data_IF_260252084217
#
_entry.id   IF_260252084217
#
_cell.length_a   1.000
_cell.length_b   1.000
_cell.length_c   1.000
_cell.angle_alpha   90.00
_cell.angle_beta   90.00
_cell.angle_gamma   90.00
#
_symmetry.space_group_name_H-M   'P 1'
#
loop_
_entity.id
_entity.type
_entity.pdbx_description
1 polymer ?
#
# COMPACT_ATOMS: atom_id res chain seq x y z
N UNK A 1 15.15 -28.43 30.72
CA UNK A 1 14.68 -27.25 31.49
C UNK A 1 15.86 -26.53 32.15
N UNK A 2 17.19 -26.80 32.60
CA UNK A 2 17.85 -26.22 33.04
C UNK A 2 18.63 -24.86 31.98
N UNK A 3 18.37 -25.46 30.57
CA UNK A 3 19.44 -24.59 29.80
C UNK A 3 18.55 -23.25 29.66
N UNK A 4 17.18 -23.21 29.69
CA UNK A 4 16.33 -21.91 28.86
C UNK A 4 16.64 -20.84 30.58
N UNK A 5 16.07 -21.27 31.57
CA UNK A 5 16.32 -20.49 32.56
C UNK A 5 17.70 -19.80 32.94
N UNK A 6 19.07 -20.35 32.09
CA UNK A 6 20.27 -19.67 32.41
C UNK A 6 20.39 -18.72 31.17
N UNK A 7 19.80 -19.46 29.83
CA UNK A 7 19.54 -18.46 28.95
C UNK A 7 18.85 -17.13 28.87
N UNK A 8 17.70 -17.13 29.82
CA UNK A 8 16.79 -15.88 30.14
C UNK A 8 17.40 -15.15 31.45
N UNK A 9 17.93 -15.97 31.80
CA UNK A 9 19.43 -14.81 32.92
C UNK A 9 20.30 -14.46 32.07
N UNK A 10 21.10 -14.59 31.49
CA UNK A 10 21.95 -14.04 30.12
C UNK A 10 21.47 -13.36 29.37
N UNK A 11 19.99 -13.09 29.13
CA UNK A 11 19.60 -12.28 28.16
C UNK A 11 19.38 -10.42 28.97
N UNK A 12 18.63 -11.29 30.54
CA UNK A 12 18.32 -10.36 31.26
C UNK A 12 19.64 -9.70 31.43
N UNK A 13 21.21 -10.62 32.08
CA UNK A 13 22.28 -9.35 32.38
C UNK A 13 22.38 -8.62 31.00
N UNK A 14 22.73 -9.23 29.58
CA UNK A 14 23.02 -8.32 28.53
C UNK A 14 22.03 -7.01 28.65
N UNK A 15 20.87 -7.49 28.59
CA UNK A 15 20.03 -6.36 28.61
C UNK A 15 19.91 -5.48 29.47
N UNK A 16 20.25 -5.21 30.54
CA UNK A 16 20.51 -4.56 31.51
C UNK A 16 21.79 -3.74 31.28
N UNK A 17 23.19 -4.41 31.25
CA UNK A 17 24.27 -3.74 31.07
C UNK A 17 24.07 -2.40 30.86
N UNK A 18 23.30 -1.95 29.79
CA UNK A 18 22.97 -0.37 29.40
C UNK A 18 22.11 0.39 30.22
N UNK A 19 21.44 -0.51 31.22
CA UNK A 19 20.52 0.74 31.51
C UNK A 19 20.67 0.67 33.16
N UNK A 20 21.45 -0.54 33.85
CA UNK A 20 21.59 -0.04 35.03
C UNK A 20 22.81 1.08 35.53
N UNK A 21 23.04 1.02 36.29
CA UNK A 21 24.20 1.73 37.17
C UNK A 21 25.54 -0.05 37.43
N UNK A 22 26.77 0.18 37.20
CA UNK A 22 27.60 -0.99 37.52
C UNK A 22 27.31 -1.60 38.62
N UNK A 23 26.82 -0.97 40.16
CA UNK A 23 26.35 -1.73 41.52
C UNK A 23 25.21 -2.29 41.07
N UNK A 24 24.49 -2.15 40.49
CA UNK A 24 23.00 -2.51 40.63
C UNK A 24 23.28 -4.15 39.05
N UNK A 25 24.03 -3.63 38.37
CA UNK A 25 24.58 -5.15 37.77
C UNK A 25 25.07 -6.05 37.91
N UNK A 26 26.01 -5.75 39.17
CA UNK A 26 26.96 -6.44 39.84
C UNK A 26 26.19 -7.33 40.98
N UNK A 27 25.32 -6.52 41.53
CA UNK A 27 24.27 -7.50 42.64
C UNK A 27 23.58 -8.44 41.59
N UNK A 28 22.78 -8.10 40.41
CA UNK A 28 22.43 -8.95 39.83
C UNK A 28 22.92 -10.14 38.98
N UNK A 29 23.98 -9.88 38.31
CA UNK A 29 24.80 -10.57 38.78
C UNK A 29 25.47 -12.26 39.19
N UNK A 30 25.40 -11.53 40.48
CA UNK A 30 25.63 -12.42 41.39
C UNK A 30 23.96 -13.21 42.05
N UNK A 31 22.72 -12.28 42.10
CA UNK A 31 21.83 -12.92 41.78
C UNK A 31 21.50 -13.77 41.23
N UNK A 32 21.89 -13.65 39.91
CA UNK A 32 21.04 -14.64 38.37
C UNK A 32 22.20 -15.91 37.92
N UNK A 33 23.80 -15.17 38.02
CA UNK A 33 24.79 -16.16 37.86
C UNK A 33 25.12 -16.56 38.69
N UNK A 34 25.44 -16.43 39.41
CA UNK A 34 26.51 -17.12 40.27
C UNK A 34 25.53 -17.49 41.50
N UNK A 35 24.11 -17.30 41.43
CA UNK A 35 23.13 -18.12 42.20
C UNK A 35 23.07 -17.50 43.83
N UNK A 36 23.58 -16.71 44.48
CA UNK A 36 23.99 -16.41 45.51
C UNK A 36 22.48 -15.97 46.17
N UNK A 37 22.37 -15.84 47.96
CA UNK A 37 21.63 -15.48 48.52
C UNK A 37 20.59 -14.16 48.49
N UNK A 38 19.74 -13.76 48.47
CA UNK A 38 19.21 -12.16 48.98
C UNK A 38 20.51 -11.53 50.21
N UNK A 39 20.29 -12.66 51.21
CA UNK A 39 21.36 -12.18 52.34
C UNK A 39 22.60 -12.02 52.17
N UNK A 40 23.20 -12.90 51.66
CA UNK A 40 24.76 -13.02 51.11
C UNK A 40 25.13 -11.88 50.22
N UNK A 41 24.28 -11.30 49.16
CA UNK A 41 24.61 -10.21 48.10
C UNK A 41 23.91 -9.02 49.23
N UNK A 42 23.18 -9.28 50.16
CA UNK A 42 22.93 -8.31 51.02
C UNK A 42 24.27 -7.75 51.76
N UNK A 43 24.28 -8.83 52.59
CA UNK A 43 25.98 -8.63 53.33
C UNK A 43 27.43 -7.95 52.72
N UNK A 44 27.39 -8.57 51.17
CA UNK A 44 28.76 -8.15 50.86
C UNK A 44 28.24 -6.27 50.25
N UNK A 45 26.88 -5.87 49.83
CA UNK A 45 27.21 -4.78 49.71
C UNK A 45 26.75 -3.61 50.95
N UNK A 46 26.73 -3.94 52.47
CA UNK A 46 26.15 -3.80 53.46
C UNK A 46 24.39 -3.22 53.44
N UNK A 47 23.72 -3.95 52.77
CA UNK A 47 22.45 -3.69 52.58
C UNK A 47 21.35 -4.91 53.21
N UNK A 48 20.09 -4.26 53.09
CA UNK A 48 19.35 -5.68 53.49
C UNK A 48 18.74 -6.31 52.73
N UNK A 49 18.80 -7.19 52.65
CA UNK A 49 18.41 -8.03 51.43
C UNK A 49 16.81 -8.20 50.80
N UNK A 50 16.09 -7.40 51.88
CA UNK A 50 14.43 -6.76 51.34
C UNK A 50 15.12 -5.27 49.84
N UNK A 51 16.41 -4.63 50.72
CA UNK A 51 17.10 -3.89 49.88
C UNK A 51 17.40 -4.41 48.17
N UNK A 52 17.73 -5.21 48.51
CA UNK A 52 18.33 -6.18 47.27
C UNK A 52 17.17 -6.46 46.10
N UNK A 53 15.59 -7.42 46.84
CA UNK A 53 15.02 -7.45 46.15
C UNK A 53 14.22 -6.12 45.67
N UNK A 54 14.32 -5.31 46.23
CA UNK A 54 13.21 -4.22 45.65
C UNK A 54 14.65 -3.25 44.27
N UNK A 55 15.60 -3.76 44.52
CA UNK A 55 16.66 -3.52 43.06
C UNK A 55 16.83 -4.18 42.20
N UNK A 56 16.15 -5.53 42.52
CA UNK A 56 15.81 -6.31 41.61
C UNK A 56 14.78 -6.66 40.72
N UNK A 57 13.65 -6.07 41.60
CA UNK A 57 12.04 -5.61 40.58
C UNK A 57 11.90 -4.78 39.76
N UNK A 58 12.56 -3.57 40.38
CA UNK A 58 12.87 -2.56 39.36
C UNK A 58 13.78 -2.57 38.18
N UNK A 59 14.84 -3.58 38.58
CA UNK A 59 15.51 -3.63 37.26
C UNK A 59 14.89 -4.60 36.50
N UNK A 60 14.30 -5.05 36.65
CA UNK A 60 13.55 -6.12 35.68
C UNK A 60 11.99 -5.46 35.69
N UNK A 61 11.34 -4.26 36.15
CA UNK A 61 10.81 -3.45 35.66
C UNK A 61 10.70 -2.65 34.34
N UNK A 62 12.47 -2.39 34.65
CA UNK A 62 13.07 -1.26 33.24
C UNK A 62 13.38 -1.91 32.04
N UNK A 63 13.71 -3.44 31.99
CA UNK A 63 14.29 -4.10 31.20
C UNK A 63 13.02 -4.91 30.51
N UNK A 64 11.65 -4.82 31.28
CA UNK A 64 10.81 -5.14 30.77
C UNK A 64 10.04 -3.95 29.55
N UNK A 65 10.31 -2.85 30.17
CA UNK A 65 9.71 -1.68 29.78
C UNK A 65 10.60 -1.17 28.17
N UNK A 66 11.90 -1.62 27.93
CA UNK A 66 12.84 -1.54 27.00
C UNK A 66 12.14 -2.58 26.18
N UNK A 67 12.14 -3.60 26.40
CA UNK A 67 11.56 -4.94 25.70
C UNK A 67 10.63 -4.84 25.13
N UNK A 68 9.42 -4.35 25.72
CA UNK A 68 7.86 -3.96 25.26
C UNK A 68 8.86 -2.48 23.63
N UNK A 69 9.49 -1.17 24.13
CA UNK A 69 9.79 -0.46 23.07
C UNK A 69 10.31 -0.91 21.77
N UNK A 70 11.13 -2.64 22.13
CA UNK A 70 11.91 -2.44 20.68
C UNK A 70 10.69 -3.26 20.18
N UNK A 71 9.80 -3.89 20.99
CA UNK A 71 9.02 -4.33 19.82
C UNK A 71 8.21 -3.73 19.23
N UNK A 72 7.94 -2.72 19.76
CA UNK A 72 6.91 -1.31 19.26
C UNK A 72 8.19 -1.51 18.06
N UNK A 73 9.43 -0.84 18.05
CA UNK A 73 10.48 -0.44 16.99
C UNK A 73 10.32 -1.70 15.82
N UNK A 74 10.09 -2.78 16.12
CA UNK A 74 10.06 -3.89 15.19
C UNK A 74 8.76 -4.16 14.25
N UNK A 75 7.76 -3.82 15.42
CA UNK A 75 6.10 -3.41 14.70
C UNK A 75 6.23 -2.28 13.69
N UNK A 76 6.97 -1.12 13.82
CA UNK A 76 7.02 -0.12 12.82
C UNK A 76 7.59 -0.69 11.56
N UNK A 77 8.94 -1.28 11.55
CA UNK A 77 9.80 -1.49 10.82
C UNK A 77 9.05 -2.49 9.67
N UNK A 78 8.42 -3.54 10.03
CA UNK A 78 7.50 -4.39 9.56
C UNK A 78 6.72 -3.35 8.52
N UNK A 79 5.43 -2.63 9.23
CA UNK A 79 4.71 -1.52 8.93
C UNK A 79 5.34 -0.46 7.63
N UNK A 80 6.29 -0.21 7.83
CA UNK A 80 7.07 0.68 6.74
C UNK A 80 7.52 -0.28 5.72
N UNK A 81 7.62 -1.46 5.96
CA UNK A 81 8.10 -2.98 4.69
C UNK A 81 7.00 -2.67 4.22
N UNK A 82 5.40 -3.39 4.96
CA UNK A 82 4.63 -3.19 3.79
C UNK A 82 4.13 -2.46 3.12
N UNK A 83 3.99 -0.95 3.64
CA UNK A 83 3.95 0.45 3.07
C UNK A 83 4.56 0.45 2.03
N UNK A 84 5.72 0.40 1.88
CA UNK A 84 6.82 0.10 0.81
C UNK A 84 6.42 -0.63 -0.52
N UNK A 85 6.06 -1.85 -0.29
CA UNK A 85 5.61 -2.81 -1.00
C UNK A 85 4.22 -2.11 -1.90
N UNK A 86 3.65 -1.76 -0.71
CA UNK A 86 1.95 -1.63 -1.72
C UNK A 86 2.25 -0.65 -2.16
N UNK A 87 3.14 0.65 -2.07
CA UNK A 87 3.30 2.23 -2.82
C UNK A 87 4.09 1.70 -3.96
N UNK A 88 4.73 0.67 -4.22
CA UNK A 88 5.83 -0.14 -5.21
C UNK A 88 4.12 -0.55 -6.06
N UNK A 89 3.43 -1.37 -5.38
CA UNK A 89 2.60 -2.12 -6.46
C UNK A 89 1.26 -0.96 -6.95
N UNK A 90 1.14 0.14 -6.56
CA UNK A 90 0.14 1.02 -6.92
C UNK A 90 0.95 1.80 -7.82
N UNK A 91 1.86 2.68 -7.92
CA UNK A 91 2.84 2.60 -8.64
C UNK A 91 2.93 1.89 -10.29
N UNK A 92 3.09 0.85 -10.23
CA UNK A 92 3.24 -0.22 -10.75
C UNK A 92 1.77 -0.61 -12.01
N UNK A 93 0.85 -0.56 -11.34
CA UNK A 93 -0.69 -0.82 -11.93
C UNK A 93 -0.81 0.54 -12.97
N UNK A 94 -0.54 1.91 -11.90
CA UNK A 94 -0.79 3.35 -12.47
C UNK A 94 -0.20 3.09 -13.95
N UNK A 95 0.95 2.87 -13.81
CA UNK A 95 1.90 3.05 -14.75
C UNK A 95 1.37 2.06 -16.21
N UNK A 96 0.37 0.93 -15.58
CA UNK A 96 -0.17 0.20 -16.51
C UNK A 96 -1.28 0.68 -17.32
N UNK A 97 -2.11 1.16 -16.33
CA UNK A 97 -3.38 2.10 -16.93
C UNK A 97 -2.89 3.24 -17.83
N UNK A 98 -1.46 3.69 -17.33
CA UNK A 98 -1.20 5.52 -18.57
C UNK A 98 -0.87 4.43 -19.54
N UNK A 99 -0.28 3.72 -19.62
CA UNK A 99 0.61 2.85 -20.77
C UNK A 99 -0.90 2.33 -21.59
N UNK A 100 -1.56 1.26 -21.16
CA UNK A 100 -2.57 1.51 -21.90
C UNK A 100 -3.07 2.31 -22.33
N UNK A 101 -3.86 3.32 -21.51
CA UNK A 101 -5.20 4.88 -22.21
C UNK A 101 -3.91 5.12 -23.54
N UNK A 102 -2.66 4.94 -23.57
CA UNK A 102 -1.20 5.82 -24.51
C UNK A 102 -1.78 4.77 -26.01
N UNK A 103 -1.50 3.50 -25.44
CA UNK A 103 -2.11 2.25 -26.38
C UNK A 103 -2.97 2.39 -27.02
N UNK A 104 -4.28 2.36 -26.44
CA UNK A 104 -5.63 3.07 -26.90
C UNK A 104 -5.95 4.05 -27.60
N UNK A 105 -5.19 5.29 -26.88
CA UNK A 105 -5.57 6.45 -28.56
C UNK A 105 -4.87 6.78 -29.32
N UNK A 106 -3.39 5.99 -29.54
CA UNK A 106 -2.89 5.96 -31.02
C UNK A 106 -3.46 4.59 -31.74
N UNK A 107 -4.47 3.76 -31.49
CA UNK A 107 -4.93 2.63 -32.42
C UNK A 107 -6.08 3.92 -33.25
N UNK A 108 -6.15 3.36 -34.12
CA UNK A 108 -6.62 3.57 -36.07
C UNK A 108 -7.77 2.99 -35.55
N UNK A 109 -8.89 4.02 -36.07
CA UNK A 109 -10.14 3.16 -35.96
C UNK A 109 -10.36 2.46 -37.59
N UNK A 110 -9.72 2.67 -38.34
CA UNK A 110 -9.52 1.24 -39.62
C UNK A 110 -8.99 -0.02 -39.01
N UNK A 111 -7.98 -0.04 -38.32
CA UNK A 111 -7.25 -0.91 -38.06
C UNK A 111 -8.06 -1.68 -36.59
N UNK A 112 -9.18 -1.65 -36.10
CA UNK A 112 -10.21 -2.11 -35.35
C UNK A 112 -10.79 -2.94 -36.31
N UNK A 113 -11.29 -3.77 -35.52
CA UNK A 113 -11.93 -5.35 -36.33
C UNK A 113 -13.87 -4.79 -35.98
N UNK A 114 -13.79 -3.88 -35.70
CA UNK A 114 -15.09 -3.21 -35.82
C UNK A 114 -16.14 -3.30 -37.10
N UNK A 115 -16.77 -3.39 -37.68
CA UNK A 115 -17.54 -3.60 -38.88
C UNK A 115 -18.57 -1.86 -38.61
N UNK A 116 -17.68 -0.97 -38.78
CA UNK A 116 -18.51 0.26 -39.42
C UNK A 116 -19.02 0.24 -40.51
N UNK A 117 -20.56 1.07 -40.36
CA UNK A 117 -21.04 1.59 -41.83
C UNK A 117 -20.40 2.30 -42.89
N UNK A 118 -20.32 2.29 -44.05
CA UNK A 118 -20.30 2.77 -44.98
C UNK A 118 -20.58 4.55 -44.87
N UNK A 119 -21.64 5.08 -43.91
CA UNK A 119 -22.04 5.90 -43.61
C UNK A 119 -21.29 6.68 -42.50
N UNK A 120 -20.69 5.93 -41.35
CA UNK A 120 -19.87 5.97 -40.29
C UNK A 120 -18.15 6.23 -40.63
N UNK A 121 -17.84 5.65 -41.69
CA UNK A 121 -16.82 5.91 -42.15
C UNK A 121 -16.51 7.01 -42.95
N UNK A 122 -17.48 7.79 -43.40
CA UNK A 122 -18.16 8.98 -44.48
C UNK A 122 -17.43 9.97 -43.47
N UNK A 123 -18.39 10.04 -42.52
CA UNK A 123 -18.34 10.75 -40.95
C UNK A 123 -17.13 10.76 -40.51
N UNK A 124 -16.24 10.17 -40.13
CA UNK A 124 -15.15 10.04 -39.74
C UNK A 124 -13.99 10.41 -41.30
N UNK A 125 -13.98 10.63 -41.69
CA UNK A 125 -13.27 11.44 -43.59
C UNK A 125 -13.61 12.62 -43.26
N UNK A 126 -14.88 12.87 -42.83
CA UNK A 126 -15.16 14.88 -43.21
C UNK A 126 -14.75 15.18 -41.69
N UNK A 127 -14.87 14.16 -40.56
CA UNK A 127 -14.14 14.87 -39.29
C UNK A 127 -12.55 14.85 -39.06
N UNK A 128 -12.13 14.76 -40.35
CA UNK A 128 -10.45 13.93 -40.02
C UNK A 128 -10.41 13.17 -38.82
N UNK A 129 -11.42 12.22 -38.12
CA UNK A 129 -10.44 11.55 -37.47
C UNK A 129 -10.04 9.96 -37.81
N UNK A 130 -9.26 9.48 -37.36
CA UNK A 130 -8.59 8.22 -37.76
C UNK A 130 -8.17 7.75 -36.75
N UNK A 131 -7.77 7.95 -35.46
CA UNK A 131 -7.53 7.22 -34.30
C UNK A 131 -8.82 7.57 -33.45
N UNK A 132 -8.68 6.12 -32.14
CA UNK A 132 -9.08 6.73 -31.14
C UNK A 132 -9.19 7.72 -30.18
N UNK A 133 -7.87 8.73 -30.06
CA UNK A 133 -7.98 9.64 -29.04
C UNK A 133 -8.30 10.88 -30.08
N UNK A 134 -8.40 11.23 -31.22
CA UNK A 134 -8.98 12.20 -32.06
C UNK A 134 -10.07 12.15 -32.01
N UNK A 135 -11.00 11.00 -31.91
CA UNK A 135 -12.40 10.52 -32.02
C UNK A 135 -12.82 11.26 -30.12
N UNK A 136 -12.06 10.78 -28.99
CA UNK A 136 -12.34 11.10 -27.60
C UNK A 136 -12.17 12.37 -27.31
N UNK A 137 -11.42 13.55 -27.91
CA UNK A 137 -11.85 15.02 -28.19
C UNK A 137 -12.65 15.27 -28.72
N UNK A 138 -13.51 15.02 -29.35
CA UNK A 138 -15.18 15.46 -29.58
C UNK A 138 -15.89 14.92 -28.46
N UNK A 139 -16.59 15.54 -27.45
CA UNK A 139 -17.64 15.23 -26.43
C UNK A 139 -18.69 14.26 -27.29
N UNK A 140 -19.18 13.16 -26.39
CA UNK A 140 -20.57 12.31 -26.74
C UNK A 140 -21.71 13.16 -27.41
N UNK A 141 -21.88 14.35 -26.89
CA UNK A 141 -22.79 14.90 -27.50
C UNK A 141 -22.65 15.90 -28.35
N UNK A 142 -21.84 16.27 -29.12
CA UNK A 142 -21.16 17.12 -29.88
C UNK A 142 -21.22 16.24 -30.85
N UNK A 143 -21.40 14.75 -31.20
CA UNK A 143 -21.60 14.24 -32.43
C UNK A 143 -23.15 14.56 -32.86
N UNK A 144 -23.79 14.61 -31.78
CA UNK A 144 -25.45 15.09 -32.35
C UNK A 144 -25.72 15.96 -33.13
N UNK A 145 -24.54 16.87 -33.26
CA UNK A 145 -24.46 18.50 -33.73
C UNK A 145 -24.13 18.12 -35.61
N UNK A 146 -23.51 17.18 -35.72
CA UNK A 146 -22.92 16.57 -36.97
C UNK A 146 -24.49 16.24 -37.77
N UNK A 147 -24.16 17.02 -38.95
CA UNK A 147 -24.90 16.79 -40.28
C UNK A 147 -24.99 15.43 -40.36
N UNK A 148 -25.65 14.20 -40.69
CA UNK A 148 -25.03 12.62 -40.80
C UNK A 148 -24.81 11.88 -39.51
N UNK A 149 -24.70 12.59 -38.29
CA UNK A 149 -24.54 11.82 -37.47
C UNK A 149 -26.38 10.95 -37.27
N UNK A 150 -26.85 10.02 -37.46
CA UNK A 150 -28.35 9.58 -36.77
C UNK A 150 -28.17 8.56 -36.04
N UNK A 151 -29.82 7.82 -35.67
CA UNK A 151 -29.77 6.99 -34.61
C UNK A 151 -28.63 5.57 -34.80
N UNK A 152 -28.66 5.44 -35.88
CA UNK A 152 -27.90 4.51 -36.76
C UNK A 152 -26.79 4.62 -36.29
N UNK A 153 -25.39 5.52 -36.70
CA UNK A 153 -24.51 6.06 -35.63
C UNK A 153 -24.24 6.47 -34.47
N UNK A 154 -24.98 6.57 -33.98
CA UNK A 154 -24.86 6.54 -32.61
C UNK A 154 -24.66 4.88 -31.76
N UNK A 155 -25.91 4.25 -32.24
CA UNK A 155 -25.85 2.83 -31.82
C UNK A 155 -24.39 1.95 -32.55
N UNK A 156 -24.12 2.28 -33.61
CA UNK A 156 -22.45 2.23 -33.86
C UNK A 156 -21.26 2.55 -33.10
N UNK A 157 -21.56 3.76 -32.67
CA UNK A 157 -20.43 4.34 -32.25
C UNK A 157 -20.56 3.60 -30.16
N UNK A 158 -21.67 3.60 -29.93
CA UNK A 158 -21.41 3.10 -28.83
C UNK A 158 -21.16 0.97 -28.45
N UNK A 159 -21.78 0.64 -29.54
CA UNK A 159 -21.35 -0.12 -29.83
C UNK A 159 -19.48 -0.83 -30.23
N UNK A 160 -19.04 0.25 -31.19
CA UNK A 160 -18.06 0.11 -31.14
C UNK A 160 -16.38 0.85 -29.61
N UNK A 161 -17.22 1.08 -28.92
CA UNK A 161 -16.79 2.27 -27.37
C UNK A 161 -16.87 0.87 -26.47
N UNK A 162 -18.02 0.46 -26.85
CA UNK A 162 -17.94 -0.75 -25.83
C UNK A 162 -17.06 -2.19 -26.46
N UNK A 163 -17.03 -2.44 -27.71
CA UNK A 163 -16.51 -3.17 -28.15
C UNK A 163 -15.17 -3.28 -28.63
N UNK A 164 -14.20 -2.17 -28.30
CA UNK A 164 -13.00 -1.48 -28.14
C UNK A 164 -12.73 -1.68 -26.13
N UNK A 165 -13.41 -1.69 -25.38
CA UNK A 165 -13.62 -1.33 -24.09
C UNK A 165 -13.10 0.02 -23.33
N UNK A 166 -13.08 1.22 -24.83
CA UNK A 166 -12.55 2.45 -24.40
C UNK A 166 -13.69 3.21 -23.73
N UNK A 167 -14.58 2.93 -22.92
CA UNK A 167 -15.52 3.51 -22.63
C UNK A 167 -14.99 4.67 -21.26
N UNK A 168 -14.02 4.49 -20.46
CA UNK A 168 -13.20 5.47 -19.79
C UNK A 168 -12.41 6.61 -20.40
N UNK A 169 -12.68 6.70 -21.40
CA UNK A 169 -12.16 7.90 -22.74
C UNK A 169 -13.53 8.96 -22.64
N UNK A 170 -14.15 8.21 -22.43
CA UNK A 170 -15.74 9.61 -22.86
C UNK A 170 -16.43 9.48 -21.27
N UNK A 171 -16.59 11.05 -21.31
CA UNK A 171 -17.07 11.57 -19.54
C UNK A 171 -18.75 11.04 -20.49
N UNK A 172 -19.38 10.92 -19.40
CA UNK A 172 -20.56 10.84 -19.17
C UNK A 172 -21.21 9.75 -19.89
N UNK A 173 -20.86 8.15 -20.50
CA UNK A 173 -20.85 7.51 -21.94
C UNK A 173 -22.20 6.72 -21.08
N UNK A 174 -21.95 6.36 -20.10
CA UNK A 174 -23.02 5.21 -19.56
C UNK A 174 -24.16 6.62 -19.48
N UNK A 175 -24.19 7.33 -19.11
CA UNK A 175 -25.57 8.43 -19.78
C UNK A 175 -26.27 8.38 -20.73
N UNK A 176 -24.55 9.40 -22.15
CA UNK A 176 -25.35 9.65 -23.19
C UNK A 176 -25.93 8.25 -23.77
N UNK A 177 -25.24 6.90 -23.42
CA UNK A 177 -25.84 5.76 -24.30
C UNK A 177 -27.30 5.60 -24.16
N UNK A 178 -27.73 5.97 -23.19
CA UNK A 178 -29.45 5.77 -22.72
C UNK A 178 -30.23 7.05 -23.30
N UNK A 179 -29.65 7.88 -23.63
CA UNK A 179 -30.37 9.14 -24.01
C UNK A 179 -30.67 8.94 -25.87
N UNK A 180 -31.93 9.50 -25.88
CA UNK A 180 -31.75 9.72 -27.52
C UNK A 180 -31.56 10.99 -28.08
N UNK A 181 -31.33 10.49 -29.65
CA UNK A 181 -30.42 11.75 -30.75
C UNK A 181 -31.57 13.18 -30.48
N UNK A 182 -31.24 14.29 -29.53
CA UNK A 182 -32.33 15.26 -29.90
C UNK A 182 -33.51 15.91 -28.39
N UNK A 183 -32.61 14.81 -27.59
CA UNK A 183 -33.59 15.19 -26.13
C UNK A 183 -32.70 16.43 -25.29
N UNK A 184 -33.06 17.64 -26.11
CA UNK A 184 -33.65 18.73 -25.16
C UNK A 184 -34.31 19.02 -24.71
#
# INVERSE_FOLDING_TARGET
MKNIIDRTNRFYIEMSRKVLSDREYDILQKLLIEKKTLQEVGSIYGVTGERVRQIYERTYKKVKSIAQILGEIDTYKHKLQQLKQDFNFEIQQKKKEDNKNEVDLCKKLYASHFPFSKRMHSLFEVLDVHNIGQLAEIPLKGFECFRGFKVQCKKEMIAFIEFENIEHLFEDFSVWKTQPIGSQ
#
